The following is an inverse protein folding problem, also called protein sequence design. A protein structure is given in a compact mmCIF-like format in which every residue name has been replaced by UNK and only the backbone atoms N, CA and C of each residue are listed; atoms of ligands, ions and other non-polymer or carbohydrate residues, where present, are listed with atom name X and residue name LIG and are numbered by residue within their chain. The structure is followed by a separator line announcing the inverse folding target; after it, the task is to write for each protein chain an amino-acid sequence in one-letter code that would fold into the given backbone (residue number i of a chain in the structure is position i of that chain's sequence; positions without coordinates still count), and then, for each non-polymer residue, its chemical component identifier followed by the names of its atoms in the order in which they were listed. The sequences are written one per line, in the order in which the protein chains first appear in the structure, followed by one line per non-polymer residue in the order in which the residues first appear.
data_IF_262688925636
#
_entry.id   IF_262688925636
#
_cell.length_a   1.000
_cell.length_b   1.000
_cell.length_c   1.000
_cell.angle_alpha   90.00
_cell.angle_beta   90.00
_cell.angle_gamma   90.00
#
_symmetry.space_group_name_H-M   'P 1'
#
loop_
_entity.id
_entity.type
_entity.pdbx_description
1 polymer ?
#
# COMPACT_ATOMS: atom_id res chain seq x y z
N UNK A 1 4.64 -3.68 -1.65
CA UNK A 1 2.99 -3.72 -1.60
C UNK A 1 2.62 -5.02 -0.95
N UNK A 2 1.84 -5.60 0.05
CA UNK A 2 1.16 -6.70 0.08
C UNK A 2 -0.41 -6.75 0.01
N UNK A 3 -0.83 -7.73 0.11
CA UNK A 3 -2.42 -7.76 -0.30
C UNK A 3 -1.99 -9.06 0.29
N UNK A 4 -3.42 -8.88 1.43
CA UNK A 4 -4.00 -10.12 2.82
C UNK A 4 -5.69 -10.13 2.51
N UNK A 5 -6.03 -11.62 2.43
CA UNK A 5 -7.48 -11.64 3.37
C UNK A 5 -7.66 -11.22 4.52
N UNK A 6 -8.72 -10.35 4.59
CA UNK A 6 -9.01 -9.97 5.97
C UNK A 6 -10.69 -11.20 6.04
N UNK A 7 -10.80 -12.11 7.23
CA UNK A 7 -11.72 -12.73 7.87
C UNK A 7 -13.02 -12.03 8.22
N UNK A 8 -12.37 -10.96 9.04
CA UNK A 8 -13.07 -9.72 9.67
C UNK A 8 -13.88 -8.83 8.97
N UNK A 9 -12.69 -8.40 7.74
CA UNK A 9 -13.49 -7.40 6.95
C UNK A 9 -14.26 -7.63 5.94
N UNK A 10 -13.82 -9.26 5.43
CA UNK A 10 -14.77 -10.02 3.87
C UNK A 10 -14.00 -9.61 3.02
N UNK A 11 -12.91 -8.83 2.92
CA UNK A 11 -12.41 -8.33 2.01
C UNK A 11 -10.56 -8.43 1.78
N UNK A 12 -9.88 -8.14 0.86
CA UNK A 12 -8.22 -7.81 0.52
C UNK A 12 -7.99 -6.27 1.19
N UNK A 13 -7.18 -6.54 2.38
CA UNK A 13 -6.58 -5.75 2.68
C UNK A 13 -4.84 -5.36 2.27
N UNK A 14 -4.92 -4.07 1.74
CA UNK A 14 -3.71 -3.66 1.20
C UNK A 14 -2.63 -2.57 2.06
N UNK A 15 -1.77 -3.19 2.12
CA UNK A 15 -0.52 -3.06 2.89
C UNK A 15 0.80 -2.24 2.04
N UNK A 16 1.67 -1.29 2.54
CA UNK A 16 2.43 -0.78 1.56
C UNK A 16 3.24 -0.64 2.81
N UNK A 17 3.81 -1.44 3.00
CA UNK A 17 4.97 -1.59 4.07
C UNK A 17 6.35 -0.50 3.92
N UNK A 18 6.54 0.41 2.87
CA UNK A 18 7.41 1.39 2.23
C UNK A 18 7.16 2.56 3.12
N UNK A 19 5.85 2.51 3.39
CA UNK A 19 4.92 4.51 3.69
C UNK A 19 4.80 4.11 5.15
N UNK A 20 5.57 4.70 6.71
CA UNK A 20 5.50 4.89 7.50
C UNK A 20 3.86 5.15 7.79
N UNK A 21 3.62 4.38 9.06
CA UNK A 21 1.94 4.91 9.25
C UNK A 21 1.09 3.61 9.08
N UNK A 22 0.10 4.08 8.77
CA UNK A 22 -0.94 2.71 9.09
C UNK A 22 -1.09 1.54 8.19
N UNK A 23 -1.02 0.34 9.19
CA UNK A 23 -0.20 -0.74 8.39
C UNK A 23 -1.54 -1.17 6.99
N UNK A 24 -2.46 -0.62 7.10
CA UNK A 24 -3.72 -1.00 5.99
C UNK A 24 -3.66 0.00 5.45
N UNK A 25 -3.77 0.47 3.95
CA UNK A 25 -4.21 1.85 3.05
C UNK A 25 -5.07 2.19 2.90
N UNK A 26 -5.95 0.33 1.97
CA UNK A 26 -6.95 0.58 1.32
C UNK A 26 -7.68 -0.90 1.58
N UNK A 27 -8.57 -1.04 0.49
CA UNK A 27 -9.05 -2.92 0.53
C UNK A 27 -9.71 -2.85 -0.82
N UNK A 28 -9.66 -4.16 -1.13
CA UNK A 28 -10.99 -3.90 -1.81
C UNK A 28 -11.18 -5.70 -2.28
N UNK A 29 -12.20 -5.75 -2.93
CA UNK A 29 -13.35 -7.31 -2.74
C UNK A 29 -12.47 -8.90 -3.62
N UNK A 30 -11.91 -8.05 -4.69
CA UNK A 30 -10.64 -8.87 -5.75
C UNK A 30 -9.38 -8.54 -5.24
N UNK A 31 -8.88 -9.77 -5.77
CA UNK A 31 -6.84 -9.21 -6.24
C UNK A 31 -6.92 -7.87 -6.95
N UNK A 32 -7.88 -7.57 -8.02
CA UNK A 32 -7.44 -7.04 -9.13
C UNK A 32 -8.17 -5.74 -8.50
N UNK A 33 -9.03 -5.50 -7.72
CA UNK A 33 -9.76 -4.11 -7.38
C UNK A 33 -8.72 -3.82 -6.06
N UNK A 34 -8.74 -4.74 -4.99
CA UNK A 34 -7.15 -4.46 -3.82
C UNK A 34 -5.98 -3.34 -4.82
N UNK A 35 -5.59 -4.30 -6.11
CA UNK A 35 -4.23 -4.19 -6.46
C UNK A 35 -4.87 -2.55 -7.31
N UNK A 36 -5.60 -2.24 -8.07
CA UNK A 36 -5.81 -1.08 -8.63
C UNK A 36 -5.94 -0.24 -7.21
N UNK A 37 -6.83 -0.45 -6.44
CA UNK A 37 -6.87 0.67 -5.36
C UNK A 37 -5.35 1.18 -4.69
N UNK A 38 -4.96 0.26 -4.70
CA UNK A 38 -3.38 -0.15 -3.82
C UNK A 38 -2.30 0.76 -5.15
N UNK A 39 -2.65 1.01 -6.39
CA UNK A 39 -1.65 1.60 -7.33
C UNK A 39 -2.10 3.29 -6.71
N UNK A 40 -3.55 3.72 -6.78
CA UNK A 40 -3.94 4.89 -6.62
C UNK A 40 -3.79 5.10 -5.22
N UNK A 41 -3.53 4.40 -3.94
CA UNK A 41 -3.20 5.33 -2.45
C UNK A 41 -1.76 5.63 -2.82
N UNK A 42 -1.08 4.58 -3.66
CA UNK A 42 0.61 4.87 -4.05
C UNK A 42 0.45 6.39 -4.82
N UNK A 43 0.37 6.63 -5.64
CA UNK A 43 0.23 7.63 -6.63
C UNK A 43 0.13 9.02 -5.65
N UNK A 44 -1.79 9.04 -4.30
CA UNK A 44 -2.18 9.65 -3.61
C UNK A 44 -0.98 9.88 -2.58
N UNK A 45 -0.18 8.91 -1.65
CA UNK A 45 0.68 9.39 -1.29
C UNK A 45 2.13 10.11 -1.57
N UNK A 46 2.91 9.47 -3.12
CA UNK A 46 3.74 10.57 -3.78
C UNK A 46 3.40 11.68 -3.70
N UNK A 47 2.33 12.21 -4.15
CA UNK A 47 1.79 13.67 -4.04
C UNK A 47 2.05 14.34 -3.19
N UNK A 48 1.41 13.59 -1.93
CA UNK A 48 1.71 14.60 -0.21
C UNK A 48 3.05 14.41 -0.25
N UNK A 49 3.54 13.48 -0.35
CA UNK A 49 5.46 14.06 0.02
C UNK A 49 5.54 14.60 -0.98
N UNK A 50 5.82 15.00 -2.04
CA UNK A 50 5.67 15.84 -2.67
C UNK A 50 5.56 17.26 -2.84
N UNK A 51 4.25 17.18 -1.68
CA UNK A 51 3.63 18.51 -1.35
C UNK A 51 4.50 19.16 -0.15
N UNK A 52 4.76 18.49 0.65
CA UNK A 52 5.35 18.22 2.27
C UNK A 52 7.17 18.78 2.19
N UNK A 53 7.66 18.18 0.80
CA UNK A 53 8.88 18.64 0.72
C UNK A 53 9.74 17.25 1.48
N UNK A 54 9.10 16.26 1.81
CA UNK A 54 9.47 15.24 2.20
C UNK A 54 10.06 13.99 1.26
N UNK A 55 10.94 13.73 1.97
CA UNK A 55 11.89 12.64 0.92
C UNK A 55 11.08 11.38 0.94
N UNK A 56 10.96 10.69 0.05
CA UNK A 56 10.17 9.16 -0.44
C UNK A 56 11.02 8.19 0.52
N UNK A 57 10.30 7.37 0.65
CA UNK A 57 11.01 5.98 1.65
C UNK A 57 11.52 5.05 0.45
N UNK A 58 12.69 4.39 0.80
CA UNK A 58 13.22 3.58 0.35
C UNK A 58 12.89 2.23 0.08
N UNK A 59 12.60 1.53 -1.25
CA UNK A 59 11.68 0.78 -0.97
C UNK A 59 12.45 -0.62 -0.28
N UNK A 60 11.66 -1.57 -0.12
CA UNK A 60 12.06 -2.79 0.68
C UNK A 60 12.57 -3.90 -0.66
N UNK A 61 14.42 -4.31 -0.46
CA UNK A 61 14.36 -5.10 -1.15
C UNK A 61 14.44 -6.43 -0.73
N UNK A 62 14.03 -7.45 -1.48
CA UNK A 62 13.62 -8.53 -1.50
C UNK A 62 15.26 -9.26 -1.72
N UNK A 63 15.96 -10.24 -0.60
CA UNK A 63 16.88 -11.06 -0.79
C UNK A 63 16.56 -12.19 -0.69
N UNK A 64 17.27 -12.49 -2.03
CA UNK A 64 16.83 -14.00 -2.18
C UNK A 64 17.72 -15.37 -1.61
N UNK A 65 17.00 -15.85 -0.59
CA UNK A 65 18.22 -17.01 0.17
C UNK A 65 18.77 -17.80 -0.95
#
# INVERSE_FOLDING_TARGET
MVIQWSDEDNCFLVGLPDFPGQRWRTHGDTYESALANGIEAIESLLLAYEATDEPLPEPAVLKAA
#
